data_IF_703684677010
#
_entry.id   IF_703684677010
#
_cell.length_a   1.000
_cell.length_b   1.000
_cell.length_c   1.000
_cell.angle_alpha   90.00
_cell.angle_beta   90.00
_cell.angle_gamma   90.00
#
_symmetry.space_group_name_H-M   'P 1'
#
loop_
_entity.id
_entity.type
_entity.pdbx_description
1 polymer ?
#
# COMPACT_ATOMS: atom_id res chain seq x y z
N UNK A 1 36.15 -13.92 13.68
CA UNK A 1 35.87 -12.54 14.22
C UNK A 1 35.13 -12.23 12.40
N UNK A 2 33.78 -13.22 12.37
CA UNK A 2 33.31 -12.69 10.97
C UNK A 2 31.34 -12.96 11.17
N UNK A 3 30.91 -12.41 11.83
CA UNK A 3 29.31 -12.70 12.04
C UNK A 3 28.43 -11.65 12.34
N UNK A 4 28.86 -10.28 11.63
CA UNK A 4 28.19 -8.89 11.56
C UNK A 4 27.44 -8.40 10.41
N UNK A 5 27.56 -9.04 9.43
CA UNK A 5 27.15 -8.68 8.15
C UNK A 5 25.54 -9.31 7.76
N UNK A 6 25.27 -10.40 8.24
CA UNK A 6 24.26 -11.13 7.74
C UNK A 6 23.04 -10.38 7.91
N UNK A 7 22.54 -9.74 9.30
CA UNK A 7 21.36 -8.76 9.76
C UNK A 7 20.77 -7.60 9.23
N UNK A 8 21.98 -6.81 8.36
CA UNK A 8 21.65 -5.48 7.55
C UNK A 8 21.10 -5.76 6.32
N UNK A 9 21.50 -6.80 5.70
CA UNK A 9 21.02 -7.24 4.35
C UNK A 9 18.80 -7.12 4.45
N UNK A 10 18.31 -8.03 4.66
CA UNK A 10 16.76 -8.40 4.18
C UNK A 10 16.26 -7.32 5.12
N UNK A 11 17.11 -6.08 5.74
CA UNK A 11 16.35 -4.61 6.52
C UNK A 11 16.10 -3.81 5.52
N UNK A 12 17.56 -3.33 4.93
CA UNK A 12 17.71 -2.52 3.50
C UNK A 12 16.71 -2.80 2.05
N UNK A 13 16.70 -4.08 2.07
CA UNK A 13 15.63 -4.31 0.65
C UNK A 13 14.18 -4.16 1.56
N UNK A 14 13.73 -4.01 2.56
CA UNK A 14 12.38 -4.37 3.30
C UNK A 14 12.44 -2.27 2.99
N UNK A 15 12.82 -1.69 3.30
CA UNK A 15 12.90 -0.37 3.90
C UNK A 15 13.00 0.84 2.10
N UNK A 16 14.31 -0.24 1.16
CA UNK A 16 13.79 0.20 -0.25
C UNK A 16 13.01 -0.31 -1.11
N UNK A 17 12.19 -1.30 -0.82
CA UNK A 17 10.83 -1.27 -1.60
C UNK A 17 10.36 -0.53 -0.95
N UNK A 18 9.83 -0.60 0.41
CA UNK A 18 8.89 0.65 1.25
C UNK A 18 8.66 1.72 0.51
N UNK A 19 9.87 2.36 0.33
CA UNK A 19 9.86 3.49 0.00
C UNK A 19 9.57 3.62 -1.72
N UNK A 20 10.39 2.98 -2.41
CA UNK A 20 10.05 3.32 -3.56
C UNK A 20 8.77 3.18 -3.77
N UNK A 21 7.96 2.00 -3.05
CA UNK A 21 6.30 1.73 -3.09
C UNK A 21 5.47 2.92 -2.73
N UNK A 22 5.98 3.68 -2.22
CA UNK A 22 5.48 5.52 -0.86
C UNK A 22 5.71 6.19 -2.24
N UNK A 23 6.86 6.18 -2.47
CA UNK A 23 6.81 7.47 -3.81
C UNK A 23 5.91 6.91 -4.83
N UNK A 24 6.28 6.24 -5.29
CA UNK A 24 5.22 5.59 -6.66
C UNK A 24 3.83 5.57 -6.41
N UNK A 25 3.19 5.10 -5.45
CA UNK A 25 1.77 5.50 -5.11
C UNK A 25 1.62 7.15 -4.86
N UNK A 26 2.27 7.96 -4.53
CA UNK A 26 2.33 9.56 -4.31
C UNK A 26 2.28 10.04 -5.80
N UNK A 27 3.20 9.29 -6.74
CA UNK A 27 3.14 9.82 -8.32
C UNK A 27 1.87 9.06 -8.87
N UNK A 28 1.71 7.62 -8.48
CA UNK A 28 -0.04 7.54 -9.12
C UNK A 28 -1.45 8.41 -8.72
N UNK A 29 -1.32 9.10 -7.20
CA UNK A 29 -2.21 9.88 -6.51
C UNK A 29 -2.28 11.28 -7.08
N UNK A 30 -1.10 11.48 -7.62
CA UNK A 30 -0.69 13.24 -8.63
C UNK A 30 -1.16 13.32 -9.78
N UNK A 31 -1.08 12.00 -10.43
CA UNK A 31 -1.53 11.75 -12.07
C UNK A 31 -2.93 11.45 -12.23
N UNK A 32 -3.37 10.71 -10.95
CA UNK A 32 -4.77 10.69 -10.85
C UNK A 32 -5.31 11.87 -10.89
N UNK A 33 -5.29 12.51 -9.90
CA UNK A 33 -5.46 14.10 -9.64
C UNK A 33 -5.52 15.45 -10.75
N UNK A 34 -4.49 14.99 -11.60
CA UNK A 34 -4.28 15.80 -12.58
C UNK A 34 -4.73 15.24 -13.79
N UNK A 35 -5.00 13.66 -14.30
CA UNK A 35 -5.95 13.40 -15.17
C UNK A 35 -7.60 14.30 -14.60
N UNK A 36 -8.14 14.09 -13.49
CA UNK A 36 -9.56 14.40 -13.00
C UNK A 36 -9.13 15.94 -13.71
N UNK A 37 -8.51 16.46 -12.94
CA UNK A 37 -8.25 17.94 -13.41
C UNK A 37 -8.77 18.79 -14.88
N UNK A 38 -7.71 17.70 -15.72
CA UNK A 38 -8.19 18.19 -17.44
C UNK A 38 -9.24 17.37 -17.66
N UNK A 39 -9.94 16.75 -17.11
CA UNK A 39 -11.48 16.31 -17.69
C UNK A 39 -12.48 17.00 -18.11
N UNK A 40 -12.30 18.23 -16.91
CA UNK A 40 -13.13 19.43 -17.02
C UNK A 40 -13.76 19.46 -16.32
N UNK A 41 -14.48 20.83 -15.82
CA UNK A 41 -15.60 21.62 -15.39
C UNK A 41 -17.13 20.91 -14.78
N UNK A 42 -16.99 19.76 -14.27
CA UNK A 42 -17.68 19.44 -13.68
C UNK A 42 -17.42 19.13 -12.25
N UNK A 43 -17.78 19.76 -10.66
CA UNK A 43 -17.43 19.51 -9.77
C UNK A 43 -17.09 18.01 -8.97
N UNK A 44 -15.91 17.59 -8.74
CA UNK A 44 -15.42 15.87 -8.83
C UNK A 44 -16.39 15.35 -7.77
N UNK A 45 -17.42 14.60 -7.68
CA UNK A 45 -18.11 14.47 -6.41
C UNK A 45 -17.35 13.49 -5.42
N UNK A 46 -17.77 13.25 -4.77
CA UNK A 46 -17.11 13.13 -3.50
C UNK A 46 -16.12 11.71 -3.41
N UNK A 47 -16.85 10.89 -4.25
CA UNK A 47 -15.66 9.70 -4.93
C UNK A 47 -14.28 10.59 -4.95
N UNK A 48 -14.22 11.20 -5.95
CA UNK A 48 -12.92 11.62 -6.37
C UNK A 48 -11.76 12.14 -4.89
N UNK A 49 -12.41 13.05 -4.23
CA UNK A 49 -11.20 13.21 -2.77
C UNK A 49 -11.42 11.70 -2.20
N UNK A 50 -12.44 11.26 -1.78
CA UNK A 50 -12.35 9.64 -1.30
C UNK A 50 -11.30 9.07 -1.71
N UNK A 51 -11.00 8.87 -2.73
CA UNK A 51 -10.04 7.73 -3.64
C UNK A 51 -8.45 8.34 -3.21
N UNK A 52 -8.24 9.97 -3.57
CA UNK A 52 -7.53 10.39 -3.14
C UNK A 52 -7.11 10.38 -2.35
N UNK A 53 -7.94 10.18 -0.85
CA UNK A 53 -7.62 10.43 0.39
C UNK A 53 -7.10 9.00 1.06
N UNK A 54 -7.71 7.71 -0.23
CA UNK A 54 -7.42 6.80 -0.01
C UNK A 54 -5.78 6.05 0.27
N UNK A 55 -5.68 6.54 -1.39
CA UNK A 55 -4.06 6.33 -1.62
C UNK A 55 -3.12 7.21 -0.89
N UNK A 56 -3.45 8.34 -0.87
CA UNK A 56 -2.49 9.22 0.50
C UNK A 56 -2.20 8.51 1.80
N UNK A 57 -3.47 8.55 2.36
CA UNK A 57 -3.48 7.27 3.61
C UNK A 57 -2.43 5.97 3.66
N UNK A 58 -2.74 5.44 2.09
CA UNK A 58 -1.78 4.32 1.84
C UNK A 58 -0.47 4.29 1.65
N UNK A 59 0.08 5.72 1.03
CA UNK A 59 1.30 5.73 0.79
C UNK A 59 1.90 6.33 1.88
N UNK A 60 1.19 7.23 2.95
CA UNK A 60 1.93 7.38 4.46
C UNK A 60 2.10 6.17 5.14
N UNK A 61 1.10 5.10 5.32
CA UNK A 61 1.38 3.84 5.90
C UNK A 61 2.60 3.40 5.27
N UNK A 62 2.82 2.62 4.03
CA UNK A 62 4.18 2.60 3.36
C UNK A 62 5.33 3.43 3.89
N UNK A 63 5.33 4.61 3.65
CA UNK A 63 7.01 5.60 4.17
C UNK A 63 7.01 5.52 5.51
N UNK A 64 6.08 5.39 6.14
CA UNK A 64 6.32 5.21 7.94
C UNK A 64 6.25 4.03 8.24
N UNK A 65 6.12 2.63 7.58
CA UNK A 65 6.55 1.27 7.86
C UNK A 65 7.94 1.18 6.96
N UNK A 66 8.28 2.12 5.51
CA UNK A 66 9.99 1.75 5.78
C UNK A 66 11.00 2.14 6.82
N UNK A 67 10.59 3.62 7.12
CA UNK A 67 11.01 3.93 7.76
C UNK A 67 11.19 3.49 9.57
N UNK A 68 10.09 3.13 10.19
CA UNK A 68 9.96 2.25 11.47
C UNK A 68 11.57 1.02 11.31
N UNK A 69 11.98 1.19 12.60
CA UNK A 69 12.99 -0.18 13.15
C UNK A 69 12.53 -1.56 13.47
N UNK A 70 11.52 -0.79 14.18
CA UNK A 70 11.10 -2.64 14.39
C UNK A 70 10.26 -3.20 13.67
N UNK A 71 10.77 -4.47 13.29
CA UNK A 71 10.11 -5.57 12.38
C UNK A 71 9.09 -5.86 12.20
N UNK A 72 7.94 -5.82 13.11
CA UNK A 72 6.81 -6.35 13.32
C UNK A 72 5.91 -5.21 12.80
N UNK A 73 6.04 -4.35 13.93
CA UNK A 73 5.85 -2.76 13.35
C UNK A 73 5.68 -2.54 11.81
N UNK A 74 6.79 -2.69 11.19
CA UNK A 74 7.15 -2.63 9.90
C UNK A 74 6.17 -3.83 9.17
N UNK A 75 6.65 -4.58 8.87
CA UNK A 75 5.76 -5.56 8.66
C UNK A 75 4.28 -5.32 8.88
N UNK A 76 3.47 -4.42 9.55
CA UNK A 76 2.10 -4.54 9.53
C UNK A 76 1.63 -3.56 9.29
N UNK A 77 2.70 -2.06 8.89
CA UNK A 77 2.18 -0.76 8.18
C UNK A 77 2.33 -1.20 6.60
N UNK A 78 3.86 -1.80 6.40
CA UNK A 78 3.72 -2.18 5.23
C UNK A 78 2.77 -3.28 4.16
N UNK A 79 1.95 -4.27 5.40
CA UNK A 79 0.94 -5.47 4.73
C UNK A 79 -0.84 -4.37 4.40
N UNK A 80 -0.46 -3.21 6.16
CA UNK A 80 -1.99 -2.57 5.22
C UNK A 80 -1.97 -2.09 4.42
N UNK A 81 -0.57 -1.31 3.91
CA UNK A 81 -0.41 -0.49 3.08
C UNK A 81 -1.14 -1.08 1.68
N UNK A 82 -0.37 -2.32 1.68
CA UNK A 82 -0.03 -3.53 0.48
C UNK A 82 -1.51 -3.74 0.17
N UNK A 83 -2.35 -3.94 1.03
CA UNK A 83 -3.93 -4.26 1.39
C UNK A 83 -4.45 -3.23 0.44
N UNK A 84 -4.53 -2.18 1.41
CA UNK A 84 -5.30 -0.50 0.52
C UNK A 84 -5.16 -0.98 -0.81
N UNK A 85 -3.53 -1.05 -1.28
CA UNK A 85 -3.45 -0.33 -2.91
C UNK A 85 -4.25 -1.69 -3.56
N UNK A 86 -4.04 -2.77 -3.19
CA UNK A 86 -4.65 -3.96 -3.87
C UNK A 86 -5.89 -3.65 -3.85
N UNK A 87 -6.80 -3.17 -3.01
CA UNK A 87 -8.40 -3.26 -2.91
C UNK A 87 -8.91 -2.02 -3.84
N UNK A 88 -7.63 -1.22 -3.97
CA UNK A 88 -8.04 0.11 -5.47
C UNK A 88 -7.59 -0.41 -6.60
N UNK A 89 -6.57 -1.32 -6.74
CA UNK A 89 -6.16 -1.72 -8.02
C UNK A 89 -7.18 -2.59 -8.53
N UNK A 90 -7.85 -3.15 -7.87
CA UNK A 90 -9.53 -4.20 -9.01
C UNK A 90 -10.29 -3.35 -9.58
N UNK A 91 -10.31 -2.44 -8.52
CA UNK A 91 -12.01 -1.84 -9.26
C UNK A 91 -11.49 -0.03 -10.30
N UNK A 92 -10.19 -0.17 -9.91
CA UNK A 92 -9.32 0.57 -11.46
C UNK A 92 -8.56 0.18 -12.07
N UNK A 93 -8.82 -1.18 -12.49
CA UNK A 93 -7.62 -1.84 -13.58
C UNK A 93 -7.81 -1.30 -14.60
N UNK A 94 -8.61 -0.60 -15.11
CA UNK A 94 -8.77 0.59 -16.59
C UNK A 94 -8.29 1.80 -16.35
N UNK A 95 -7.88 2.37 -15.09
CA UNK A 95 -7.02 3.80 -15.27
C UNK A 95 -5.87 3.74 -14.53
N UNK A 96 -6.00 3.87 -12.72
CA UNK A 96 -4.93 3.72 -12.20
C UNK A 96 -4.44 2.18 -11.07
N UNK A 97 -5.27 1.85 -12.17
CA UNK A 97 -5.13 -0.08 -10.95
C UNK A 97 -3.72 -0.59 -11.57
N UNK A 98 -3.51 -0.81 -12.49
CA UNK A 98 -1.98 -1.35 -12.89
C UNK A 98 -0.69 -0.21 -12.27
N UNK A 99 -0.60 0.64 -12.37
CA UNK A 99 0.72 1.44 -11.30
C UNK A 99 0.32 1.03 -9.98
N UNK A 100 -1.07 1.55 -9.83
CA UNK A 100 -1.03 0.95 -8.00
C UNK A 100 -0.84 -0.75 -7.84
N UNK A 101 -1.38 -1.50 -8.45
CA UNK A 101 -0.86 -2.74 -8.32
C UNK A 101 0.75 -3.40 -8.41
N UNK A 102 1.69 -2.43 -9.32
CA UNK A 102 2.83 -2.58 -9.22
C UNK A 102 3.30 -2.30 -7.91
N UNK A 103 3.28 -0.89 -7.22
CA UNK A 103 3.15 0.10 -5.91
C UNK A 103 2.94 -1.14 -5.31
N UNK A 104 1.55 -1.59 -5.18
CA UNK A 104 1.19 -2.73 -4.02
C UNK A 104 2.10 -4.16 -3.82
N UNK A 105 2.97 -4.72 -4.94
CA UNK A 105 3.36 -5.59 -4.79
C UNK A 105 5.06 -5.41 -4.18
N UNK A 106 5.01 -3.93 -4.58
CA UNK A 106 6.64 -3.54 -4.36
C UNK A 106 6.89 -3.48 -2.63
N UNK A 107 5.46 -2.86 -2.42
CA UNK A 107 5.28 -2.69 -0.62
C UNK A 107 4.90 -4.21 0.19
N UNK A 108 3.94 -4.79 -0.63
CA UNK A 108 4.10 -6.29 -0.03
C UNK A 108 5.24 -7.13 0.12
N UNK A 109 6.60 -6.60 -1.02
CA UNK A 109 7.63 -7.68 -1.03
C UNK A 109 8.44 -7.01 -0.17
N UNK A 110 8.51 -5.90 0.74
CA UNK A 110 8.75 -5.51 1.94
C UNK A 110 8.00 -6.04 3.27
N UNK A 111 6.51 -6.20 3.49
CA UNK A 111 6.42 -6.74 4.40
C UNK A 111 6.53 -8.18 4.51
N UNK A 112 6.40 -8.65 3.49
CA UNK A 112 7.15 -10.16 3.71
C UNK A 112 8.96 -10.49 3.83
N UNK A 113 9.59 -9.30 3.19
CA UNK A 113 10.84 -9.82 4.03
C UNK A 113 10.76 -8.91 5.82
N UNK A 114 9.81 -8.27 6.16
CA UNK A 114 9.47 -8.17 7.44
C UNK A 114 9.41 -9.13 8.16
N UNK A 115 7.82 -9.98 7.43
CA UNK A 115 7.71 -11.24 8.40
C UNK A 115 8.89 -12.31 8.15
N UNK A 116 9.66 -12.81 7.40
CA UNK A 116 10.56 -13.85 7.35
C UNK A 116 11.47 -13.41 8.81
N UNK A 117 12.00 -12.18 8.95
CA UNK A 117 12.49 -11.50 9.63
C UNK A 117 12.02 -11.81 11.19
N UNK A 118 10.69 -12.09 10.85
CA UNK A 118 10.33 -12.21 12.98
C UNK A 118 10.18 -14.28 12.84
N UNK A 119 10.40 -15.08 11.54
CA UNK A 119 10.17 -16.13 11.60
C UNK A 119 8.90 -16.61 11.98
N UNK A 120 7.81 -15.93 11.48
CA UNK A 120 6.68 -16.18 11.57
C UNK A 120 6.27 -17.24 10.84
N UNK A 121 4.74 -18.67 11.14
CA UNK A 121 4.83 -19.45 10.67
C UNK A 121 3.76 -18.83 8.96
N UNK A 122 4.23 -19.97 7.67
CA UNK A 122 4.01 -19.76 6.48
C UNK A 122 2.56 -19.54 6.41
N UNK A 123 1.19 -19.91 7.63
CA UNK A 123 -0.14 -19.61 7.28
C UNK A 123 -0.59 -18.14 7.69
N UNK A 124 0.32 -17.91 8.68
CA UNK A 124 0.56 -16.22 8.93
C UNK A 124 0.38 -15.73 8.04
N UNK A 125 1.58 -15.83 7.28
CA UNK A 125 1.91 -14.75 5.76
C UNK A 125 0.79 -14.87 4.97
N UNK A 126 0.40 -16.03 5.08
CA UNK A 126 -0.92 -15.74 4.09
C UNK A 126 -2.03 -15.53 4.53
N UNK A 127 -2.63 -15.81 5.52
CA UNK A 127 -3.98 -15.67 6.40
C UNK A 127 -3.72 -14.16 6.60
N UNK A 128 -3.42 -13.49 6.96
CA UNK A 128 -2.93 -11.74 7.63
C UNK A 128 -2.91 -11.26 6.31
N UNK A 129 -2.27 -10.76 5.53
CA UNK A 129 -2.65 -10.09 4.20
C UNK A 129 -4.43 -10.54 3.36
N UNK A 130 -4.96 -11.75 3.52
CA UNK A 130 -6.11 -11.48 2.53
C UNK A 130 -6.72 -11.13 4.02
N UNK A 131 -6.92 -11.36 4.75
CA UNK A 131 -8.06 -10.96 5.83
C UNK A 131 -7.71 -9.22 5.82
N UNK A 132 -6.53 -8.65 5.91
CA UNK A 132 -6.31 -7.08 5.31
C UNK A 132 -6.86 -6.82 4.05
N UNK A 133 -6.68 -7.33 3.06
CA UNK A 133 -7.46 -7.00 1.49
C UNK A 133 -8.94 -7.40 1.69
N UNK A 134 -9.76 -8.14 2.79
CA UNK A 134 -10.66 -8.34 2.98
C UNK A 134 -11.08 -6.90 3.40
N UNK A 135 -11.09 -6.87 4.90
CA UNK A 135 -11.44 -5.14 5.70
C UNK A 135 -11.12 -4.39 4.74
N UNK A 136 -10.29 -3.99 4.06
CA UNK A 136 -9.87 -3.09 3.00
C UNK A 136 -10.90 -2.48 1.93
N UNK A 137 -11.56 -3.79 1.39
CA UNK A 137 -12.56 -4.03 0.66
C UNK A 137 -13.66 -3.59 0.93
N UNK A 138 -13.85 -4.27 2.13
CA UNK A 138 -15.06 -4.08 3.25
C UNK A 138 -15.37 -2.41 3.24
N UNK A 139 -14.26 -1.70 3.98
CA UNK A 139 -14.04 -0.46 4.29
C UNK A 139 -14.31 0.34 2.63
N UNK A 140 -13.08 -0.03 1.71
CA UNK A 140 -13.27 0.68 0.33
C UNK A 140 -15.01 0.66 -0.19
N UNK A 141 -15.39 -0.25 -0.23
CA UNK A 141 -16.65 -0.19 -0.82
C UNK A 141 -18.23 0.24 0.12
N UNK A 142 -17.94 0.23 1.31
CA UNK A 142 -19.08 0.94 2.36
C UNK A 142 -18.62 2.40 1.80
N UNK A 143 -17.42 2.95 1.82
CA UNK A 143 -16.95 4.12 1.31
C UNK A 143 -17.66 4.79 0.15
N UNK A 144 -17.38 4.12 -0.96
CA UNK A 144 -18.57 3.89 -2.35
C UNK A 144 -19.62 4.02 -2.01
N UNK A 145 -20.21 3.27 -1.08
CA UNK A 145 -21.50 3.33 -1.01
C UNK A 145 -22.13 4.50 -0.60
N UNK A 146 -21.60 5.86 0.36
CA UNK A 146 -21.46 6.81 1.29
C UNK A 146 -21.44 7.61 0.46
N UNK A 147 -20.34 7.62 -0.43
CA UNK A 147 -20.27 8.23 -1.72
C UNK A 147 -21.27 8.62 -3.27
N UNK A 148 -22.60 7.88 -3.02
CA UNK A 148 -22.97 7.95 -4.20
C UNK A 148 -24.29 8.76 -4.17
N UNK A 149 -24.37 9.69 -3.32
CA UNK A 149 -25.32 10.50 -2.71
C UNK A 149 -25.12 11.74 -3.50
#
# INVERSE_FOLDING_TARGET
MSGVETTSRPRRVASLAGLGGAIGVVAVDILYLTVIAQQGSTPPGLRVPFVAIWIAVAALLAGIGALTQEAATRGMLLAVAAAAMLTLAVPGIWSIGVPLFICAMAVGLGATRAAEALRLPWWVILLAPTLLVAAAGAILFAGFALTQG
#
